data_IF_838742224111
#
_entry.id   IF_838742224111
#
_cell.length_a   1.000
_cell.length_b   1.000
_cell.length_c   1.000
_cell.angle_alpha   90.00
_cell.angle_beta   90.00
_cell.angle_gamma   90.00
#
_symmetry.space_group_name_H-M   'P 1'
#
loop_
_entity.id
_entity.type
_entity.pdbx_description
1 polymer ?
#
# COMPACT_ATOMS: atom_id res chain seq x y z
N UNK A 1 -17.07 -8.93 2.75
CA UNK A 1 -15.51 -7.79 3.64
C UNK A 1 -15.30 -7.80 2.17
N UNK A 2 -15.76 -6.43 1.80
CA UNK A 2 -14.82 -5.91 0.67
C UNK A 2 -13.64 -4.87 1.38
N UNK A 3 -12.50 -5.21 1.04
CA UNK A 3 -11.29 -4.34 1.39
C UNK A 3 -10.58 -3.22 0.12
N UNK A 4 -10.61 -2.27 -0.04
CA UNK A 4 -10.69 -1.40 -1.41
C UNK A 4 -9.70 -0.27 -0.82
N UNK A 5 -8.59 0.42 -1.02
CA UNK A 5 -7.83 1.46 -1.81
C UNK A 5 -7.91 1.78 -3.09
N UNK A 6 -9.51 2.72 -3.91
CA UNK A 6 -9.71 3.13 -4.47
C UNK A 6 -8.68 4.81 -4.21
N UNK A 7 -7.62 4.78 -5.48
CA UNK A 7 -7.75 6.27 -5.56
C UNK A 7 -7.97 6.02 -7.27
N UNK A 8 -8.59 7.49 -7.56
CA UNK A 8 -9.06 7.79 -8.47
C UNK A 8 -7.86 8.09 -9.46
N UNK A 9 -7.56 7.67 -11.15
CA UNK A 9 -6.73 7.38 -11.92
C UNK A 9 -7.43 8.70 -12.56
N UNK A 10 -7.02 10.16 -11.97
CA UNK A 10 -7.84 11.03 -13.12
C UNK A 10 -6.45 11.52 -14.13
N UNK A 11 -6.87 11.10 -15.41
CA UNK A 11 -6.26 11.83 -16.57
C UNK A 11 -6.18 13.57 -16.34
N UNK A 12 -4.85 13.49 -16.97
CA UNK A 12 -4.48 14.45 -17.22
C UNK A 12 -4.86 15.36 -18.25
N UNK A 13 -4.93 16.83 -18.21
CA UNK A 13 -5.66 18.06 -18.79
C UNK A 13 -4.57 18.77 -19.25
N UNK A 14 -4.22 18.87 -20.99
CA UNK A 14 -3.67 19.71 -21.92
C UNK A 14 -4.07 21.09 -21.23
N UNK A 15 -3.67 22.16 -21.15
CA UNK A 15 -3.93 23.86 -21.13
C UNK A 15 -2.37 24.35 -21.25
N UNK A 16 -2.36 25.19 -22.13
CA UNK A 16 -1.32 26.38 -22.71
C UNK A 16 -1.54 27.35 -21.02
N UNK A 17 -0.17 27.48 -21.69
CA UNK A 17 0.11 29.07 -20.59
C UNK A 17 -0.08 30.07 -20.51
N UNK A 18 -1.04 31.04 -19.94
CA UNK A 18 -1.41 32.83 -20.01
C UNK A 18 -0.22 33.21 -19.61
N UNK A 19 -0.03 33.95 -20.24
CA UNK A 19 0.76 35.56 -20.34
C UNK A 19 0.33 36.80 -19.07
N UNK A 20 1.36 37.24 -18.33
CA UNK A 20 1.50 38.00 -17.92
C UNK A 20 2.63 39.17 -18.32
N UNK A 21 1.90 40.28 -19.24
CA UNK A 21 2.90 41.56 -18.96
C UNK A 21 3.15 42.58 -17.95
N UNK A 22 4.28 43.04 -17.87
CA UNK A 22 4.31 43.94 -16.95
C UNK A 22 5.80 44.65 -17.10
N UNK A 23 6.16 45.55 -18.27
CA UNK A 23 7.14 46.80 -17.60
C UNK A 23 6.54 48.49 -18.22
N UNK A 24 7.14 49.09 -17.64
CA UNK A 24 7.91 50.00 -18.16
C UNK A 24 8.83 50.93 -17.33
N UNK A 25 9.53 51.33 -17.02
CA UNK A 25 10.30 51.78 -18.15
C UNK A 25 12.12 52.21 -18.26
N UNK A 26 12.79 52.43 -18.85
CA UNK A 26 14.24 53.08 -19.11
C UNK A 26 15.12 53.21 -17.99
N UNK A 27 16.12 53.49 -18.27
CA UNK A 27 17.41 54.36 -18.44
C UNK A 27 18.46 53.79 -19.43
N UNK A 28 18.98 54.35 -20.23
CA UNK A 28 19.57 54.29 -21.05
C UNK A 28 21.20 54.72 -21.47
N UNK A 29 22.00 54.37 -22.36
CA UNK A 29 23.35 54.48 -23.00
C UNK A 29 24.57 55.09 -21.87
N UNK A 30 25.89 55.18 -22.28
CA UNK A 30 26.29 54.50 -23.98
C UNK A 30 27.68 53.78 -23.84
N UNK A 31 28.03 52.99 -24.96
CA UNK A 31 28.96 52.16 -25.48
C UNK A 31 30.21 53.15 -25.96
N UNK A 32 31.47 52.75 -25.46
CA UNK A 32 32.73 52.96 -26.26
C UNK A 32 33.47 52.17 -26.17
N UNK A 33 34.19 51.41 -27.61
CA UNK A 33 35.37 51.22 -28.09
C UNK A 33 36.54 50.24 -27.23
N UNK A 34 36.87 49.58 -28.40
CA UNK A 34 38.29 49.44 -28.67
C UNK A 34 39.46 48.70 -27.67
N UNK A 35 39.62 47.65 -28.08
CA UNK A 35 40.82 46.94 -27.95
C UNK A 35 41.07 45.22 -28.64
N UNK A 36 41.81 45.78 -29.83
CA UNK A 36 42.60 44.73 -30.63
C UNK A 36 43.45 44.45 -30.72
N UNK A 37 43.82 43.19 -30.46
CA UNK A 37 45.57 43.19 -29.97
C UNK A 37 46.06 42.13 -29.49
N UNK A 38 46.39 41.51 -30.63
CA UNK A 38 47.11 40.14 -31.01
C UNK A 38 48.49 39.89 -30.16
N UNK A 39 48.45 39.24 -28.83
CA UNK A 39 50.10 38.71 -28.80
C UNK A 39 49.49 37.33 -28.41
N UNK A 40 50.83 36.75 -28.84
CA UNK A 40 50.68 35.27 -29.21
C UNK A 40 51.97 34.86 -28.68
N UNK A 41 52.11 33.83 -27.64
CA UNK A 41 53.17 33.73 -26.93
C UNK A 41 53.11 31.81 -27.89
N UNK A 42 53.76 31.64 -28.13
CA UNK A 42 54.71 29.67 -28.92
C UNK A 42 54.97 29.10 -27.48
N UNK A 43 54.17 27.94 -27.58
CA UNK A 43 54.97 26.78 -26.73
C UNK A 43 54.11 25.68 -26.38
N UNK A 44 53.92 24.54 -27.33
CA UNK A 44 54.04 23.43 -26.66
C UNK A 44 52.34 22.97 -26.26
N UNK A 45 51.50 21.91 -27.41
CA UNK A 45 50.85 20.63 -27.05
C UNK A 45 49.86 20.40 -26.70
N UNK A 46 49.03 20.17 -27.43
CA UNK A 46 48.13 18.93 -27.50
C UNK A 46 47.09 18.75 -26.03
N UNK A 47 45.83 19.33 -26.59
CA UNK A 47 44.43 18.67 -26.67
C UNK A 47 44.38 17.85 -25.31
N UNK A 48 43.87 17.86 -24.45
CA UNK A 48 43.13 17.38 -23.55
C UNK A 48 41.70 17.99 -23.17
N UNK A 49 40.90 18.30 -24.04
CA UNK A 49 39.55 18.85 -23.87
C UNK A 49 39.01 17.46 -23.01
N UNK A 50 39.36 17.21 -21.84
CA UNK A 50 38.70 15.96 -21.46
C UNK A 50 37.18 16.41 -21.42
N UNK A 51 36.37 15.60 -22.40
CA UNK A 51 34.93 15.17 -22.56
C UNK A 51 34.97 14.32 -21.65
N UNK A 52 33.78 15.12 -20.46
CA UNK A 52 33.39 14.43 -19.60
C UNK A 52 32.13 13.47 -20.69
N UNK A 53 32.32 12.78 -20.86
CA UNK A 53 31.72 11.33 -21.11
C UNK A 53 30.72 11.42 -20.43
N UNK A 54 29.17 12.02 -20.87
CA UNK A 54 28.19 11.62 -20.11
C UNK A 54 27.92 10.40 -19.85
N UNK A 55 28.15 10.20 -18.97
CA UNK A 55 27.80 8.30 -18.77
C UNK A 55 26.13 8.07 -19.60
N UNK A 56 26.46 7.16 -20.50
CA UNK A 56 24.94 6.64 -20.73
C UNK A 56 24.17 6.42 -19.63
N UNK A 57 22.69 7.09 -20.58
CA UNK A 57 21.67 7.57 -19.63
C UNK A 57 21.36 5.95 -18.58
N UNK A 58 21.27 5.66 -17.04
CA UNK A 58 21.41 4.46 -16.98
C UNK A 58 19.66 3.38 -17.25
N UNK A 59 20.55 2.20 -17.79
CA UNK A 59 19.31 1.46 -18.07
C UNK A 59 18.17 0.95 -17.51
N UNK A 60 17.06 1.82 -18.20
CA UNK A 60 15.74 1.14 -17.32
C UNK A 60 14.78 0.74 -18.31
N UNK A 61 14.87 -0.45 -17.86
CA UNK A 61 13.50 -1.46 -18.49
C UNK A 61 12.13 -1.99 -17.44
N UNK A 62 10.80 -1.72 -18.56
CA UNK A 62 9.80 -1.39 -17.97
C UNK A 62 8.98 -3.29 -18.84
N UNK A 63 8.41 -3.92 -17.67
CA UNK A 63 8.14 -4.84 -17.66
C UNK A 63 6.37 -5.13 -17.61
N UNK A 64 5.55 -5.40 -18.31
CA UNK A 64 4.18 -5.93 -18.19
C UNK A 64 3.69 -7.24 -18.41
N UNK A 65 3.04 -7.80 -17.73
CA UNK A 65 2.92 -9.22 -18.01
C UNK A 65 1.26 -9.58 -17.87
N UNK A 66 0.40 -10.11 -18.94
CA UNK A 66 -0.88 -10.36 -18.04
C UNK A 66 -0.77 -12.37 -18.46
N UNK A 67 -2.07 -12.72 -17.37
CA UNK A 67 -1.66 -14.24 -17.32
C UNK A 67 -3.35 -14.60 -16.92
N UNK A 68 -3.49 -15.98 -17.80
CA UNK A 68 -4.89 -16.14 -17.50
C UNK A 68 -5.24 -17.66 -16.75
N UNK A 69 -3.94 -18.07 -15.67
CA UNK A 69 -3.56 -18.68 -15.07
C UNK A 69 -2.68 -18.52 -13.63
N UNK A 70 -2.40 -19.43 -12.53
CA UNK A 70 -1.36 -18.87 -12.39
C UNK A 70 0.17 -18.86 -13.06
N UNK A 71 0.86 -17.59 -13.11
CA UNK A 71 2.13 -17.03 -13.65
C UNK A 71 3.29 -18.33 -13.58
N UNK A 72 3.52 -19.07 -15.04
CA UNK A 72 4.09 -19.43 -15.05
C UNK A 72 5.93 -19.21 -15.15
N UNK A 73 6.85 -19.23 -14.61
CA UNK A 73 8.31 -19.11 -14.37
C UNK A 73 8.60 -18.78 -15.88
N UNK A 74 8.65 -19.45 -16.81
CA UNK A 74 8.95 -19.15 -17.55
C UNK A 74 8.46 -18.15 -18.77
N UNK A 75 6.99 -17.56 -18.01
CA UNK A 75 6.38 -16.59 -18.53
C UNK A 75 7.03 -14.98 -18.28
N UNK A 76 7.57 -14.75 -17.07
CA UNK A 76 8.33 -13.88 -16.25
C UNK A 76 9.41 -13.75 -17.14
N UNK A 77 9.74 -12.23 -17.18
CA UNK A 77 10.79 -12.01 -18.20
C UNK A 77 12.24 -12.10 -17.64
N UNK A 78 13.43 -12.34 -17.39
CA UNK A 78 14.40 -12.94 -16.77
C UNK A 78 14.60 -11.92 -15.92
N UNK A 79 14.74 -10.87 -16.88
CA UNK A 79 16.04 -9.27 -15.98
C UNK A 79 15.15 -9.12 -14.57
N UNK A 80 13.86 -9.18 -14.35
CA UNK A 80 12.50 -9.07 -13.75
C UNK A 80 12.42 -9.95 -12.43
N UNK A 81 12.54 -11.49 -12.76
CA UNK A 81 12.50 -12.71 -11.74
C UNK A 81 13.91 -12.53 -11.23
N UNK A 82 15.38 -11.98 -11.91
CA UNK A 82 16.46 -12.31 -11.52
C UNK A 82 16.51 -10.95 -10.38
N UNK A 83 16.36 -9.56 -10.57
CA UNK A 83 16.28 -8.37 -9.81
C UNK A 83 15.26 -8.69 -8.67
N UNK A 84 14.16 -9.16 -8.60
CA UNK A 84 13.48 -9.73 -7.20
C UNK A 84 13.88 -11.16 -6.89
N UNK A 85 14.63 -11.73 -7.43
CA UNK A 85 15.52 -13.06 -6.40
C UNK A 85 16.07 -12.19 -5.92
N UNK A 86 17.16 -10.99 -5.96
CA UNK A 86 18.14 -10.43 -5.37
C UNK A 86 17.47 -9.80 -4.10
N UNK A 87 16.30 -9.97 -3.74
CA UNK A 87 15.84 -9.46 -2.65
C UNK A 87 15.16 -10.64 -1.66
N UNK A 88 14.34 -11.39 -2.57
CA UNK A 88 13.05 -12.35 -2.08
C UNK A 88 13.84 -13.61 -1.73
N UNK A 89 14.77 -14.37 -2.63
CA UNK A 89 15.20 -15.18 -2.70
C UNK A 89 14.53 -16.40 -4.00
N UNK A 90 13.63 -16.67 -3.55
CA UNK A 90 12.17 -16.99 -4.52
C UNK A 90 12.02 -16.55 -5.67
N UNK A 91 11.35 -17.24 -6.72
CA UNK A 91 10.41 -17.34 -8.06
C UNK A 91 9.31 -16.23 -7.70
N UNK A 92 9.07 -15.17 -8.61
CA UNK A 92 8.37 -14.49 -8.40
C UNK A 92 6.90 -15.29 -8.09
N UNK A 93 6.71 -15.92 -9.22
CA UNK A 93 5.87 -17.31 -9.76
C UNK A 93 5.42 -17.78 -8.27
N UNK A 94 6.70 -18.56 -7.60
CA UNK A 94 6.40 -19.14 -6.52
C UNK A 94 6.23 -18.05 -5.21
N UNK A 95 6.52 -17.11 -5.25
CA UNK A 95 6.05 -15.98 -4.34
C UNK A 95 4.51 -15.68 -4.72
N UNK A 96 4.49 -15.32 -5.68
CA UNK A 96 2.53 -15.63 -5.96
C UNK A 96 2.01 -16.53 -5.44
N UNK A 97 2.57 -17.56 -5.76
CA UNK A 97 1.65 -19.11 -5.28
C UNK A 97 1.54 -19.62 -3.55
N UNK A 98 2.75 -18.53 -3.37
CA UNK A 98 2.54 -18.65 -1.90
C UNK A 98 1.57 -17.82 -1.21
N UNK A 99 0.94 -16.87 -1.75
CA UNK A 99 0.66 -15.99 -1.32
C UNK A 99 -1.05 -17.07 -0.71
N UNK A 100 -1.67 -17.79 -1.74
CA UNK A 100 -2.63 -18.56 -1.81
C UNK A 100 -2.47 -19.81 -0.50
N UNK A 101 -1.37 -20.06 0.07
CA UNK A 101 -0.63 -21.47 0.74
C UNK A 101 -1.77 -21.72 2.00
N UNK A 102 -2.11 -22.87 2.14
CA UNK A 102 -2.86 -23.19 2.83
C UNK A 102 -4.26 -22.62 3.06
N UNK A 103 -4.72 -22.08 1.58
CA UNK A 103 -6.17 -21.92 1.28
C UNK A 103 -6.88 -22.88 0.15
N UNK A 104 -8.55 -22.91 -0.02
CA UNK A 104 -9.03 -23.56 -0.76
C UNK A 104 -8.96 -22.71 -2.13
N UNK A 105 -8.13 -21.72 -2.07
CA UNK A 105 -8.13 -20.84 -3.50
C UNK A 105 -6.68 -21.31 -4.16
N UNK A 106 -6.43 -20.76 -5.56
CA UNK A 106 -5.39 -20.49 -6.42
C UNK A 106 -5.94 -19.21 -7.30
N UNK A 107 -4.78 -19.14 -7.97
CA UNK A 107 -4.38 -17.95 -8.88
C UNK A 107 -4.97 -17.84 -10.27
N UNK A 108 -6.33 -17.99 -10.44
CA UNK A 108 -7.27 -17.68 -11.64
C UNK A 108 -6.55 -16.72 -12.77
N UNK A 109 -6.05 -15.65 -12.25
CA UNK A 109 -5.26 -14.84 -13.69
C UNK A 109 -4.97 -13.96 -12.78
N UNK A 110 -4.48 -12.58 -13.43
CA UNK A 110 -4.13 -11.68 -12.86
C UNK A 110 -2.68 -11.08 -14.02
N UNK A 111 -2.08 -9.55 -13.63
CA UNK A 111 -1.06 -8.67 -14.01
C UNK A 111 0.45 -8.48 -13.06
N UNK A 112 1.22 -8.43 -13.82
CA UNK A 112 2.25 -7.88 -13.27
C UNK A 112 2.78 -6.59 -13.98
N UNK A 113 3.21 -5.61 -13.52
CA UNK A 113 4.08 -4.88 -14.23
C UNK A 113 5.14 -3.82 -13.19
N UNK A 114 6.47 -3.47 -13.44
CA UNK A 114 7.23 -3.60 -13.52
C UNK A 114 8.20 -2.96 -13.87
N UNK A 115 9.05 -2.12 -13.25
CA UNK A 115 10.42 -0.84 -13.25
C UNK A 115 11.72 -1.81 -12.54
N UNK A 116 12.54 -2.25 -13.30
CA UNK A 116 14.05 -2.18 -13.21
C UNK A 116 14.90 -1.34 -13.72
N UNK A 117 15.65 -1.12 -12.89
CA UNK A 117 16.97 -0.08 -12.95
C UNK A 117 18.06 -0.15 -12.73
N UNK A 118 19.22 -0.39 -13.67
CA UNK A 118 20.69 -0.89 -13.65
C UNK A 118 20.19 -2.49 -13.04
N UNK A 119 19.45 -3.05 -13.18
CA UNK A 119 19.53 -4.60 -12.47
C UNK A 119 18.66 -4.38 -11.19
N UNK A 120 18.14 -3.36 -10.95
CA UNK A 120 17.27 -2.90 -9.57
C UNK A 120 16.10 -3.04 -9.67
N UNK A 121 15.53 -4.00 -8.74
CA UNK A 121 14.03 -3.35 -8.80
C UNK A 121 13.34 -2.42 -8.37
N UNK A 122 12.79 -1.74 -8.98
CA UNK A 122 12.30 -0.29 -8.49
C UNK A 122 11.00 0.13 -7.90
N UNK A 123 9.96 -1.30 -8.51
CA UNK A 123 8.51 -1.48 -8.06
C UNK A 123 8.34 -2.69 -8.62
N UNK A 124 7.30 -3.55 -8.00
CA UNK A 124 6.45 -4.42 -8.57
C UNK A 124 4.83 -4.12 -8.38
N UNK A 125 4.17 -3.85 -9.26
CA UNK A 125 2.65 -3.78 -9.19
C UNK A 125 1.92 -5.12 -9.34
N UNK A 126 1.15 -5.46 -9.12
CA UNK A 126 0.59 -6.60 -9.40
C UNK A 126 -1.13 -6.77 -9.02
N UNK A 127 -1.95 -7.69 -9.81
CA UNK A 127 -3.36 -7.44 -9.65
C UNK A 127 -3.30 -9.28 -9.82
N UNK A 128 -4.05 -9.59 -8.94
CA UNK A 128 -4.47 -11.40 -8.80
C UNK A 128 -6.07 -11.34 -9.00
N UNK A 129 -6.37 -12.05 -9.54
CA UNK A 129 -7.97 -12.65 -9.47
C UNK A 129 -7.64 -14.47 -9.07
N UNK A 130 -8.58 -14.76 -8.13
CA UNK A 130 -8.73 -16.00 -7.57
C UNK A 130 -9.74 -17.02 -7.55
N UNK A 131 -9.67 -18.41 -7.98
CA UNK A 131 -10.57 -19.23 -8.00
C UNK A 131 -10.90 -19.99 -6.47
N UNK A 132 -11.53 -20.98 -6.47
CA UNK A 132 -11.80 -22.46 -5.78
C UNK A 132 -11.72 -23.03 -6.60
N UNK A 133 -10.52 -23.84 -5.79
CA UNK A 133 -9.78 -24.93 -6.59
C UNK A 133 -10.78 -26.38 -6.78
N UNK A 134 -11.84 -26.54 -6.04
CA UNK A 134 -12.91 -27.59 -5.77
C UNK A 134 -13.83 -27.74 -7.21
N UNK A 135 -14.22 -25.81 -7.23
CA UNK A 135 -15.54 -25.39 -7.87
C UNK A 135 -14.71 -24.64 -9.12
N UNK A 136 -13.41 -24.26 -9.87
CA UNK A 136 -13.13 -23.27 -10.45
C UNK A 136 -13.54 -21.97 -10.20
N UNK A 137 -14.72 -21.69 -9.55
CA UNK A 137 -15.62 -20.25 -9.28
C UNK A 137 -14.64 -19.57 -8.67
N UNK A 138 -14.82 -17.65 -9.44
CA UNK A 138 -14.30 -16.76 -9.32
C UNK A 138 -14.56 -16.35 -7.96
N UNK A 139 -13.51 -16.26 -6.97
CA UNK A 139 -13.51 -16.31 -4.97
C UNK A 139 -12.98 -15.25 -4.77
N UNK A 140 -12.79 -14.06 -5.78
CA UNK A 140 -12.27 -12.72 -5.58
C UNK A 140 -10.78 -12.34 -5.95
N UNK A 141 -10.42 -11.13 -5.46
CA UNK A 141 -9.35 -10.53 -6.31
C UNK A 141 -8.74 -9.50 -5.01
N UNK A 142 -7.07 -9.41 -5.50
CA UNK A 142 -6.12 -8.45 -4.40
C UNK A 142 -5.30 -7.80 -5.62
N UNK A 143 -5.20 -6.83 -5.24
CA UNK A 143 -3.69 -6.07 -5.82
C UNK A 143 -2.78 -5.06 -5.20
N UNK A 144 -1.44 -4.99 -5.36
CA UNK A 144 -0.67 -4.51 -4.63
C UNK A 144 0.51 -3.75 -5.32
N UNK A 145 1.18 -2.58 -4.65
CA UNK A 145 2.34 -1.93 -5.08
C UNK A 145 3.10 -1.91 -4.11
N UNK A 146 3.89 -2.70 -4.66
CA UNK A 146 5.76 -2.88 -3.74
C UNK A 146 6.77 -1.43 -4.18
N UNK A 147 7.09 -0.65 -3.57
CA UNK A 147 8.13 0.58 -3.90
C UNK A 147 9.12 -0.25 -3.39
N UNK A 148 10.53 -0.31 -3.92
CA UNK A 148 12.07 -0.30 -3.71
C UNK A 148 12.72 0.75 -4.20
N UNK A 149 11.84 2.16 -4.49
CA UNK A 149 12.63 3.21 -5.02
C UNK A 149 13.68 4.07 -4.06
N UNK A 150 12.88 3.99 -2.39
CA UNK A 150 13.69 3.99 -1.25
C UNK A 150 14.19 3.00 -0.94
N UNK A 151 15.58 2.77 -0.77
CA UNK A 151 16.14 1.01 -0.49
C UNK A 151 16.13 0.65 0.82
N UNK A 152 16.06 2.44 1.72
CA UNK A 152 16.05 2.16 3.16
C UNK A 152 14.78 1.88 4.04
N UNK A 153 14.19 2.39 3.02
CA UNK A 153 12.38 2.33 3.50
C UNK A 153 11.80 1.87 2.29
N UNK A 154 11.77 0.78 1.54
CA UNK A 154 10.96 -0.01 0.81
C UNK A 154 9.64 -0.53 1.69
N UNK A 155 8.46 0.06 0.86
CA UNK A 155 6.90 -0.25 1.36
C UNK A 155 5.85 -0.94 0.66
N UNK A 156 4.83 -1.29 0.87
CA UNK A 156 4.07 -1.81 0.23
C UNK A 156 2.70 -0.85 0.49
N UNK A 157 1.93 -0.69 -0.73
CA UNK A 157 0.46 -0.75 -0.84
C UNK A 157 -0.68 -1.43 -1.00
N UNK A 158 -1.52 -1.88 -0.27
CA UNK A 158 -2.63 -2.86 -0.20
C UNK A 158 -3.51 -1.81 -0.85
N UNK A 159 -3.89 -1.81 -2.32
CA UNK A 159 -4.51 -1.09 -3.24
C UNK A 159 -5.78 -1.73 -2.92
N UNK A 160 -5.92 -3.52 -3.04
CA UNK A 160 -6.96 -3.53 -3.56
C UNK A 160 -7.40 -5.09 -2.54
N UNK A 161 -8.55 -5.87 -2.04
CA UNK A 161 -8.71 -6.93 -1.57
C UNK A 161 -10.34 -7.48 -1.28
N UNK A 162 -10.65 -8.01 -1.89
CA UNK A 162 -12.58 -8.69 -1.62
C UNK A 162 -11.95 -10.24 -1.94
N UNK A 163 -12.55 -10.87 -1.01
CA UNK A 163 -13.36 -11.95 -1.11
C UNK A 163 -14.43 -12.24 -1.28
N UNK A 164 -15.15 -12.83 -2.41
CA UNK A 164 -16.95 -13.02 -2.40
C UNK A 164 -17.80 -13.59 -1.06
N UNK A 165 -18.60 -13.40 -1.11
CA UNK A 165 -19.45 -13.50 0.27
C UNK A 165 -19.09 -14.78 0.76
N UNK A 166 -19.15 -16.10 -0.20
CA UNK A 166 -19.54 -17.80 0.35
C UNK A 166 -18.08 -17.74 0.76
N UNK A 167 -16.95 -17.33 0.09
CA UNK A 167 -15.23 -17.31 0.85
C UNK A 167 -15.51 -16.55 2.13
N UNK A 168 -16.43 -15.48 2.51
CA UNK A 168 -16.04 -15.10 3.58
C UNK A 168 -15.72 -15.61 5.06
N UNK A 169 -15.49 -15.09 6.35
CA UNK A 169 -15.60 -16.05 7.49
C UNK A 169 -15.47 -17.27 7.77
N UNK A 170 -14.14 -17.80 6.88
CA UNK A 170 -13.58 -18.52 7.01
C UNK A 170 -12.15 -18.62 6.81
N UNK A 171 -11.41 -17.80 7.74
CA UNK A 171 -10.56 -17.60 7.54
C UNK A 171 -9.41 -17.01 6.48
N UNK A 172 -9.92 -17.81 5.33
CA UNK A 172 -8.92 -17.34 3.79
C UNK A 172 -8.18 -16.00 4.13
N UNK A 173 -9.07 -14.82 4.34
CA UNK A 173 -8.42 -13.69 4.23
C UNK A 173 -7.34 -13.41 4.92
N UNK A 174 -7.62 -13.78 6.40
CA UNK A 174 -6.50 -14.18 7.48
C UNK A 174 -5.25 -15.04 6.88
N UNK A 175 -5.15 -15.96 6.24
CA UNK A 175 -3.96 -16.32 5.78
C UNK A 175 -3.75 -16.01 4.65
N UNK A 176 -4.27 -15.44 3.65
CA UNK A 176 -3.65 -14.61 2.62
C UNK A 176 -2.76 -13.31 3.14
N UNK A 177 -3.35 -12.69 4.20
CA UNK A 177 -3.12 -11.66 4.71
C UNK A 177 -1.53 -12.45 5.19
N UNK A 178 -1.41 -13.18 5.72
CA UNK A 178 -0.55 -13.63 6.99
C UNK A 178 0.70 -14.17 5.99
N UNK A 179 0.03 -14.86 4.77
CA UNK A 179 1.51 -15.11 4.28
C UNK A 179 2.06 -14.13 3.34
N UNK A 180 0.98 -12.80 2.79
CA UNK A 180 1.41 -11.41 2.63
C UNK A 180 2.84 -10.61 3.34
N UNK A 181 2.68 -10.61 4.15
CA UNK A 181 3.68 -10.39 5.59
C UNK A 181 4.82 -11.30 5.60
N UNK A 182 4.60 -12.25 5.62
CA UNK A 182 5.86 -13.23 5.28
C UNK A 182 6.58 -13.08 4.19
N UNK A 183 6.10 -12.92 3.26
CA UNK A 183 6.93 -12.41 1.46
C UNK A 183 7.14 -11.16 1.63
N UNK A 184 6.63 -10.16 2.57
CA UNK A 184 7.18 -8.71 2.90
C UNK A 184 8.12 -8.93 3.54
N UNK A 185 8.44 -9.78 4.93
CA UNK A 185 9.65 -10.05 5.63
C UNK A 185 11.00 -10.14 4.69
N UNK A 186 10.83 -11.35 3.93
CA UNK A 186 11.64 -11.87 2.80
C UNK A 186 12.07 -10.81 2.00
N UNK A 187 11.45 -9.67 1.74
CA UNK A 187 11.81 -8.76 0.42
C UNK A 187 12.54 -7.86 1.62
N UNK A 188 12.12 -7.50 2.63
CA UNK A 188 12.75 -6.59 3.51
C UNK A 188 12.39 -5.10 3.35
N UNK A 189 10.95 -5.31 3.44
CA UNK A 189 9.82 -4.51 3.52
C UNK A 189 9.87 -3.97 4.83
N UNK A 190 9.73 -2.65 4.60
CA UNK A 190 9.73 -1.76 6.24
C UNK A 190 8.27 -1.35 6.32
N UNK A 191 7.51 -0.96 5.39
CA UNK A 191 5.74 -0.71 5.86
C UNK A 191 5.34 -1.05 4.92
N UNK A 192 3.18 -1.14 5.42
CA UNK A 192 2.49 -1.22 4.42
C UNK A 192 1.56 -0.64 4.64
N UNK A 193 1.27 0.15 3.92
CA UNK A 193 0.11 1.41 4.07
C UNK A 193 -1.21 1.07 3.15
N UNK A 194 -2.43 1.38 3.26
CA UNK A 194 -3.46 1.15 3.01
C UNK A 194 -4.55 2.49 3.21
N UNK A 195 -5.74 2.18 2.32
CA UNK A 195 -6.72 3.33 3.30
C UNK A 195 -7.71 2.26 3.24
N UNK A 196 -8.22 2.71 5.03
CA UNK A 196 -9.04 1.26 5.36
C UNK A 196 -11.00 2.16 4.90
N UNK A 197 -10.94 2.18 3.91
CA UNK A 197 -12.30 3.39 2.71
C UNK A 197 -13.18 2.31 2.76
N UNK A 198 -13.76 0.85 3.17
CA UNK A 198 -14.66 0.43 2.79
C UNK A 198 -15.19 -0.37 3.67
N UNK A 199 -16.49 -0.39 3.77
CA UNK A 199 -18.03 -0.56 4.85
C UNK A 199 -17.49 -1.33 5.74
N UNK A 200 -16.44 -2.54 5.75
CA UNK A 200 -15.67 -3.06 7.24
C UNK A 200 -14.15 -2.69 7.12
N UNK A 201 -13.73 -1.85 6.28
CA UNK A 201 -12.40 -1.55 6.56
C UNK A 201 -11.81 -0.75 8.07
N UNK A 202 -12.72 0.00 8.41
CA UNK A 202 -11.78 0.46 9.34
C UNK A 202 -11.78 -0.27 11.03
N UNK A 203 -13.06 -1.33 11.02
CA UNK A 203 -12.88 -1.66 11.98
C UNK A 203 -12.10 -3.51 11.94
N UNK A 204 -11.55 -3.98 10.55
CA UNK A 204 -10.96 -4.87 10.17
C UNK A 204 -9.56 -4.48 10.31
N UNK A 205 -9.25 -3.15 9.73
CA UNK A 205 -7.18 -3.49 9.96
C UNK A 205 -7.06 -2.88 10.78
N UNK A 206 -8.08 -2.26 12.10
CA UNK A 206 -7.47 -2.08 13.58
C UNK A 206 -7.46 -3.49 13.88
N UNK A 207 -8.10 -4.49 14.08
CA UNK A 207 -7.74 -5.87 14.06
C UNK A 207 -6.60 -6.39 13.56
N UNK A 208 -6.30 -6.19 12.26
CA UNK A 208 -5.12 -6.57 12.26
C UNK A 208 -3.97 -5.98 12.26
N UNK A 209 -4.15 -4.86 13.49
CA UNK A 209 -2.91 -4.03 13.98
C UNK A 209 -2.39 -2.77 13.41
N UNK A 210 -3.20 -2.45 11.95
CA UNK A 210 -3.07 -1.08 11.16
C UNK A 210 -3.38 0.28 12.51
N UNK A 211 -2.69 0.84 12.43
CA UNK A 211 -3.02 2.42 12.78
C UNK A 211 -3.35 3.47 11.98
N UNK A 212 -3.76 4.91 12.01
CA UNK A 212 -3.40 6.05 11.23
C UNK A 212 -2.46 6.30 11.16
N UNK A 213 -2.10 6.92 9.86
CA UNK A 213 -0.61 6.98 9.55
C UNK A 213 0.24 8.50 9.95
N UNK A 214 -0.62 9.40 10.60
CA UNK A 214 -0.17 10.56 11.12
C UNK A 214 -1.85 11.39 11.38
N UNK A 215 -1.29 12.58 12.49
CA UNK A 215 -2.68 13.20 13.31
C UNK A 215 -3.55 13.09 12.38
N UNK A 216 -3.84 13.90 11.46
CA UNK A 216 -5.15 14.33 10.67
C UNK A 216 -5.73 13.28 10.06
N UNK A 217 -5.30 11.92 9.75
CA UNK A 217 -5.83 10.42 9.94
C UNK A 217 -6.55 10.18 10.90
N UNK A 218 -5.81 10.11 11.88
CA UNK A 218 -6.37 10.01 13.46
C UNK A 218 -7.99 11.03 13.93
N UNK A 219 -7.31 11.97 13.28
CA UNK A 219 -8.71 12.71 14.08
C UNK A 219 -9.66 12.44 12.69
N UNK A 220 -9.41 12.55 11.73
CA UNK A 220 -10.82 12.21 10.68
C UNK A 220 -11.63 10.42 11.04
N UNK A 221 -10.61 9.91 12.02
CA UNK A 221 -11.43 8.85 12.12
C UNK A 221 -11.84 8.80 13.21
N UNK A 222 -11.88 9.70 14.36
CA UNK A 222 -11.91 10.25 15.34
C UNK A 222 -13.39 11.24 14.93
N UNK A 223 -13.84 12.04 14.34
CA UNK A 223 -14.73 12.73 13.88
C UNK A 223 -16.10 11.63 13.09
N UNK A 224 -15.64 10.12 12.37
CA UNK A 224 -16.56 9.57 12.11
C UNK A 224 -16.85 8.81 12.68
N UNK A 225 -16.21 8.48 14.16
CA UNK A 225 -16.43 7.73 15.29
C UNK A 225 -17.32 8.52 16.37
N UNK A 226 -17.07 9.63 16.47
CA UNK A 226 -18.25 10.70 16.94
C UNK A 226 -19.26 10.46 16.21
N UNK A 227 -19.44 10.81 15.01
CA UNK A 227 -20.56 10.50 13.75
C UNK A 227 -21.53 8.95 13.95
N UNK A 228 -20.92 8.19 14.07
CA UNK A 228 -21.32 6.68 14.50
C UNK A 228 -21.94 6.63 15.67
N UNK A 229 -21.39 7.36 17.12
CA UNK A 229 -21.83 7.20 17.91
C UNK A 229 -23.41 7.97 18.14
N UNK A 230 -23.65 8.81 17.39
CA UNK A 230 -24.95 9.59 16.87
C UNK A 230 -26.08 8.59 16.56
N UNK A 231 -25.68 6.99 16.16
CA UNK A 231 -26.30 6.00 15.14
C UNK A 231 -26.78 4.95 16.31
N UNK A 232 -26.08 4.88 17.56
CA UNK A 232 -25.96 4.08 18.66
C UNK A 232 -26.82 4.30 19.72
N UNK A 233 -27.57 3.55 20.32
CA UNK A 233 -28.40 3.96 21.17
C UNK A 233 -27.56 3.99 22.89
N UNK A 234 -26.65 5.01 22.99
CA UNK A 234 -25.39 4.51 24.19
C UNK A 234 -26.06 5.24 25.26
N UNK A 235 -26.20 4.56 26.66
CA UNK A 235 -25.92 5.04 28.10
C UNK A 235 -24.86 5.96 28.28
N UNK A 236 -25.01 7.21 29.25
CA UNK A 236 -24.24 7.96 29.89
C UNK A 236 -22.54 6.93 30.04
N UNK A 237 -22.60 6.21 30.39
CA UNK A 237 -21.41 5.54 30.76
C UNK A 237 -20.76 5.47 29.62
N UNK A 238 -21.14 4.70 28.69
CA UNK A 238 -20.68 4.15 27.40
C UNK A 238 -20.26 5.89 26.78
N UNK A 239 -20.64 6.74 26.65
CA UNK A 239 -21.01 7.71 25.52
C UNK A 239 -19.86 8.37 25.90
N UNK A 240 -19.37 8.31 27.86
CA UNK A 240 -18.22 9.10 28.30
C UNK A 240 -16.66 8.19 28.38
N UNK A 241 -16.78 6.94 28.43
CA UNK A 241 -15.64 5.79 28.05
C UNK A 241 -15.10 6.44 26.51
N UNK A 242 -16.57 6.21 25.60
CA UNK A 242 -15.72 6.28 24.48
C UNK A 242 -15.50 8.06 24.03
N UNK A 243 -16.19 8.73 24.75
CA UNK A 243 -15.56 10.49 24.52
C UNK A 243 -13.55 10.55 24.80
N UNK A 244 -14.06 9.52 26.26
CA UNK A 244 -12.49 9.95 26.47
C UNK A 244 -11.47 9.20 25.76
N UNK A 245 -11.75 8.18 25.09
CA UNK A 245 -10.72 7.59 24.37
C UNK A 245 -10.17 8.58 23.24
N UNK A 246 -11.41 8.92 22.58
CA UNK A 246 -11.49 10.48 21.79
C UNK A 246 -10.75 11.79 21.50
N UNK A 247 -9.88 11.84 23.16
CA UNK A 247 -9.22 12.80 23.07
C UNK A 247 -7.79 12.75 23.68
N UNK A 248 -7.47 11.30 23.03
CA UNK A 248 -5.98 11.08 23.13
C UNK A 248 -5.25 11.01 22.12
N UNK A 249 -4.22 11.43 21.87
CA UNK A 249 -3.54 11.91 20.88
C UNK A 249 -2.42 10.48 20.45
N UNK A 250 -2.99 9.26 20.32
CA UNK A 250 -2.19 8.01 19.76
C UNK A 250 -2.85 7.47 19.44
N UNK A 251 -2.42 6.78 18.11
CA UNK A 251 -3.09 5.91 16.56
C UNK A 251 -3.08 4.85 17.18
N UNK A 252 -2.82 4.36 18.35
CA UNK A 252 -3.25 2.84 19.12
C UNK A 252 -4.39 3.19 19.44
N UNK A 253 -4.99 4.24 19.62
CA UNK A 253 -6.42 4.23 20.22
C UNK A 253 -7.86 3.07 19.36
N UNK A 254 -7.51 3.46 17.93
CA UNK A 254 -8.24 2.65 17.09
C UNK A 254 -8.08 1.06 17.59
N UNK A 255 -7.35 0.21 17.95
CA UNK A 255 -7.31 -1.18 18.52
C UNK A 255 -8.15 -1.04 19.82
N UNK A 256 -8.14 -0.30 20.64
CA UNK A 256 -8.76 -0.04 22.14
C UNK A 256 -10.13 0.23 21.51
N UNK A 257 -10.49 0.84 20.78
CA UNK A 257 -11.51 0.88 19.94
C UNK A 257 -12.18 -0.14 19.50
N UNK A 258 -11.34 -0.65 18.81
CA UNK A 258 -11.91 -2.26 17.94
C UNK A 258 -12.26 -3.04 18.71
N UNK A 259 -11.59 -3.17 20.00
CA UNK A 259 -11.54 -4.50 21.01
C UNK A 259 -12.62 -4.24 21.78
N UNK A 260 -13.92 -3.06 21.75
CA UNK A 260 -14.58 -3.02 22.72
C UNK A 260 -15.91 -4.08 22.70
N UNK A 261 -15.94 -5.08 23.20
CA UNK A 261 -16.82 -5.76 22.99
C UNK A 261 -17.94 -5.93 23.43
N UNK A 262 -18.60 -5.07 24.28
CA UNK A 262 -20.01 -4.69 24.89
C UNK A 262 -20.98 -4.74 23.62
N UNK A 263 -22.13 -5.18 24.04
CA UNK A 263 -23.22 -5.62 22.77
C UNK A 263 -23.89 -4.18 22.83
N UNK A 264 -24.15 -3.96 21.86
CA UNK A 264 -25.20 -2.31 21.64
C UNK A 264 -26.00 -2.87 20.19
N UNK A 265 -26.82 -2.08 20.37
CA UNK A 265 -27.91 -1.92 19.40
C UNK A 265 -28.25 -0.52 18.66
N UNK A 266 -28.32 -0.89 17.24
CA UNK A 266 -28.11 0.29 16.21
C UNK A 266 -29.11 0.81 15.90
N UNK A 267 -29.74 1.89 15.46
CA UNK A 267 -31.24 2.40 15.53
C UNK A 267 -32.18 1.78 14.74
N UNK A 268 -31.32 0.76 13.72
CA UNK A 268 -32.19 -0.12 12.98
C UNK A 268 -32.65 -1.55 13.51
N UNK A 269 -31.97 -1.98 14.83
CA UNK A 269 -32.51 -2.72 15.71
C UNK A 269 -31.18 -3.91 15.35
N UNK A 270 -30.13 -3.88 14.63
CA UNK A 270 -29.35 -4.62 14.44
C UNK A 270 -28.18 -4.76 16.00
N UNK A 271 -28.11 -5.65 15.94
CA UNK A 271 -26.98 -6.35 17.14
C UNK A 271 -25.66 -6.38 16.75
N UNK A 272 -24.80 -5.54 17.70
CA UNK A 272 -23.22 -6.23 17.46
C UNK A 272 -22.47 -5.23 18.44
N UNK A 273 -21.51 -5.32 18.24
CA UNK A 273 -20.46 -5.51 19.68
C UNK A 273 -19.96 -3.71 19.05
N UNK A 274 -19.33 -2.71 20.02
CA UNK A 274 -19.24 -1.55 20.40
C UNK A 274 -18.16 -1.15 19.01
N UNK A 275 -17.71 -1.88 19.45
CA UNK A 275 -15.84 -1.72 18.30
C UNK A 275 -16.10 -1.72 17.15
N UNK A 276 -17.18 -2.57 16.54
CA UNK A 276 -17.55 -2.65 15.61
C UNK A 276 -18.89 -1.50 15.32
N UNK A 277 -19.24 -1.59 15.80
CA UNK A 277 -20.91 -0.11 15.41
C UNK A 277 -19.73 0.63 15.65
N UNK A 278 -18.61 1.09 15.74
CA UNK A 278 -17.84 2.72 15.99
C UNK A 278 -16.95 3.03 15.02
N UNK A 279 -16.38 1.55 14.33
CA UNK A 279 -15.37 1.78 13.40
C UNK A 279 -15.82 1.08 12.07
N UNK A 280 -17.21 0.35 11.73
CA UNK A 280 -17.65 -0.03 10.75
C UNK A 280 -17.62 1.30 9.26
N UNK A 281 -17.19 1.14 8.37
CA UNK A 281 -18.14 2.38 7.35
C UNK A 281 -16.98 3.48 7.89
N UNK A 282 -16.07 3.55 8.34
CA UNK A 282 -15.18 4.79 8.89
C UNK A 282 -14.08 4.45 7.71
N UNK A 283 -13.28 5.71 7.30
CA UNK A 283 -12.23 5.62 6.52
C UNK A 283 -11.24 6.46 6.69
N UNK A 284 -9.93 5.84 6.89
CA UNK A 284 -8.55 6.51 7.33
C UNK A 284 -7.63 5.94 6.79
N UNK A 285 -6.13 6.85 6.26
CA UNK A 285 -4.60 5.74 5.72
C UNK A 285 -4.08 5.08 6.88
N UNK A 286 -4.28 4.19 6.94
CA UNK A 286 -3.73 3.00 7.73
C UNK A 286 -1.42 2.87 7.49
N UNK A 287 -1.16 3.23 8.27
CA UNK A 287 0.33 2.23 7.96
C UNK A 287 0.61 0.54 9.24
N UNK A 288 1.27 0.05 9.06
CA UNK A 288 1.96 -0.90 9.48
C UNK A 288 3.06 -1.25 9.24
N UNK A 289 4.28 -0.80 10.61
CA UNK A 289 5.26 -1.21 10.10
C UNK A 289 5.48 -2.22 10.79
N UNK A 290 6.81 -3.17 9.71
CA UNK A 290 6.99 -4.15 10.07
C UNK A 290 8.27 -4.74 11.36
N UNK A 291 8.61 -3.68 11.49
CA UNK A 291 9.60 -3.48 12.95
C UNK A 291 8.46 -3.03 13.96
N UNK A 292 7.72 -2.68 14.07
CA UNK A 292 7.21 -2.41 15.61
C UNK A 292 6.43 -3.63 15.99
N UNK A 293 6.86 -4.36 17.02
CA UNK A 293 6.94 -4.84 17.93
C UNK A 293 5.34 -5.26 18.60
N UNK A 294 4.60 -4.13 18.51
CA UNK A 294 2.92 -4.36 19.00
C UNK A 294 1.94 -4.22 17.91
N UNK A 295 2.45 -3.67 17.16
CA UNK A 295 1.59 -4.36 15.77
C UNK A 295 1.88 -6.03 14.84
N UNK A 296 2.87 -5.73 15.11
CA UNK A 296 3.35 -7.85 15.33
C UNK A 296 2.13 -8.69 15.70
N UNK A 297 2.88 -8.03 16.88
CA UNK A 297 2.04 -9.49 18.30
C UNK A 297 0.53 -8.99 17.73
N UNK A 298 0.30 -7.98 17.64
CA UNK A 298 -1.78 -7.78 17.20
C UNK A 298 -2.12 -8.30 16.56
N UNK A 299 -1.09 -8.35 14.69
CA UNK A 299 -1.55 -9.08 13.81
C UNK A 299 -1.52 -10.65 14.12
N UNK A 300 -0.26 -11.10 14.56
CA UNK A 300 0.01 -12.35 14.90
C UNK A 300 -0.74 -13.10 15.85
N UNK A 301 -1.25 -12.61 16.81
CA UNK A 301 -2.60 -12.74 17.89
C UNK A 301 -4.19 -13.00 17.02
N UNK A 302 -4.16 -12.18 16.11
CA UNK A 302 -5.49 -11.88 15.00
C UNK A 302 -5.31 -12.52 14.09
N UNK A 303 -4.84 -13.38 13.65
CA UNK A 303 -4.62 -13.94 12.03
C UNK A 303 -4.46 -16.06 13.21
N UNK A 304 -3.87 -15.87 14.12
CA UNK A 304 -3.63 -17.20 15.03
C UNK A 304 -4.80 -17.71 15.56
N UNK A 305 -5.42 -16.71 15.82
CA UNK A 305 -6.42 -16.91 16.79
C UNK A 305 -7.99 -17.89 16.33
N UNK A 306 -7.63 -18.11 14.76
CA UNK A 306 -8.71 -19.18 14.33
C UNK A 306 -8.05 -20.51 14.22
N UNK A 307 -6.95 -20.68 14.74
CA UNK A 307 -6.13 -21.66 14.73
C UNK A 307 -6.98 -22.91 15.52
N UNK A 308 -7.61 -22.54 16.31
CA UNK A 308 -8.40 -22.83 17.84
C UNK A 308 -9.64 -23.41 17.36
N UNK A 309 -10.45 -22.95 16.40
CA UNK A 309 -11.73 -22.94 16.28
C UNK A 309 -12.29 -24.25 14.98
N UNK A 310 -10.17 -24.53 14.72
CA UNK A 310 -10.55 -25.87 13.34
C UNK A 310 -9.97 -27.34 13.81
N UNK A 311 -9.63 -27.57 15.16
CA UNK A 311 -9.91 -29.33 15.67
C UNK A 311 -11.22 -29.60 16.48
N UNK A 312 -12.69 -29.83 15.56
CA UNK A 312 -13.68 -30.44 15.89
C UNK A 312 -13.00 -31.65 15.37
N UNK A 313 -13.31 -32.37 16.90
CA UNK A 313 -12.65 -33.79 16.65
C UNK A 313 -13.36 -34.79 15.87
N UNK A 314 -12.72 -35.57 15.24
CA UNK A 314 -13.08 -36.63 14.38
C UNK A 314 -14.00 -37.56 15.20
#
# INVERSE_FOLDING_TARGET
>A
MHISGQRPITHAPSGQPWSKTSTPSKAQQPIDQTYNGLLVCPGDNLTTLSLMEKSPPPKREVFSLEFDSQPNPNSIPAGLDQAWRKRGGDEISASLSQLMSGTALSTRGGSLYSRVKEGELQNLDFDLSFQCDESGKEAGSMSRSINFSDQEAPYVEHCYFRLDKEFQKGGIAKSILSNSMKMYDKLGIEKVYLSAGLSVGGYAWAKYGFKPENKDDLFRLYDEVRSNMYSLNLNPRIYSLVTGLLNCDDPKTVWTLSDLQMPVTKIDGEQTTLGKALLMGTYWNGAFDLKDRESRERFEQYVGSNKQDGEVKA
#
